data_IF_435566047152
#
_entry.id   IF_435566047152
#
_cell.length_a   1.000
_cell.length_b   1.000
_cell.length_c   1.000
_cell.angle_alpha   90.00
_cell.angle_beta   90.00
_cell.angle_gamma   90.00
#
_symmetry.space_group_name_H-M   'P 1'
#
loop_
_entity.id
_entity.type
_entity.pdbx_description
1 polymer ?
#
# COMPACT_ATOMS: atom_id res chain seq x y z
N UNK A 1 9.70 -46.14 -4.23
CA UNK A 1 10.01 -45.63 -5.56
C UNK A 1 8.63 -44.73 -5.54
N UNK A 2 7.41 -45.41 -5.83
CA UNK A 2 6.33 -44.48 -6.28
C UNK A 2 5.79 -43.64 -5.12
N UNK A 3 6.09 -43.69 -3.82
CA UNK A 3 6.20 -42.74 -2.20
C UNK A 3 6.78 -41.27 -2.94
N UNK A 4 7.90 -41.76 -3.25
CA UNK A 4 8.48 -40.09 -3.77
C UNK A 4 8.23 -39.68 -4.69
N UNK A 5 8.07 -40.36 -5.60
CA UNK A 5 7.19 -39.18 -6.42
C UNK A 5 5.71 -38.71 -6.06
N UNK A 6 4.95 -39.29 -5.11
CA UNK A 6 4.20 -38.81 -4.70
C UNK A 6 4.41 -37.16 -3.90
N UNK A 7 5.29 -37.60 -2.91
CA UNK A 7 5.75 -36.28 -2.01
C UNK A 7 6.41 -35.24 -2.74
N UNK A 8 6.85 -35.48 -3.74
CA UNK A 8 7.76 -34.50 -5.07
C UNK A 8 6.62 -33.95 -5.65
N UNK A 9 5.40 -34.39 -5.84
CA UNK A 9 3.99 -33.93 -6.50
C UNK A 9 3.68 -33.12 -5.89
N UNK A 10 3.77 -33.31 -4.82
CA UNK A 10 2.53 -32.66 -3.72
C UNK A 10 3.21 -31.46 -2.70
N UNK A 11 4.80 -31.34 -2.83
CA UNK A 11 4.99 -30.36 -2.23
C UNK A 11 5.27 -29.24 -3.69
N UNK A 12 5.86 -29.52 -4.66
CA UNK A 12 5.30 -28.39 -5.76
C UNK A 12 3.70 -28.50 -6.64
N UNK A 13 2.43 -28.73 -5.97
CA UNK A 13 1.83 -28.20 -6.24
C UNK A 13 1.41 -27.22 -4.69
N UNK A 14 1.84 -27.83 -3.73
CA UNK A 14 2.16 -26.83 -2.74
C UNK A 14 2.73 -25.32 -2.74
N UNK A 15 3.63 -25.58 -3.54
CA UNK A 15 4.49 -24.21 -3.82
C UNK A 15 3.89 -23.73 -5.06
N UNK A 16 3.33 -24.11 -5.99
CA UNK A 16 2.74 -23.65 -7.01
C UNK A 16 1.38 -22.75 -6.28
N UNK A 17 0.32 -23.49 -5.69
CA UNK A 17 -0.20 -22.92 -4.84
C UNK A 17 -0.12 -21.62 -3.89
N UNK A 18 0.63 -21.50 -3.65
CA UNK A 18 1.52 -20.28 -2.32
C UNK A 18 1.59 -19.27 -3.27
N UNK A 19 2.51 -19.80 -4.79
CA UNK A 19 3.23 -18.42 -5.95
C UNK A 19 1.38 -18.03 -6.47
N UNK A 20 0.37 -18.64 -6.88
CA UNK A 20 -0.37 -18.12 -6.86
C UNK A 20 -1.79 -17.16 -5.78
N UNK A 21 -1.49 -17.72 -4.65
CA UNK A 21 -2.02 -16.61 -3.45
C UNK A 21 -1.28 -15.09 -3.59
N UNK A 22 0.36 -15.43 -3.49
CA UNK A 22 0.84 -14.24 -3.45
C UNK A 22 0.60 -13.37 -4.56
N UNK A 23 0.22 -13.86 -5.63
CA UNK A 23 -0.03 -13.35 -7.30
C UNK A 23 -1.22 -12.50 -7.10
N UNK A 24 -2.59 -13.03 -6.82
CA UNK A 24 -3.81 -12.75 -6.51
C UNK A 24 -3.95 -11.50 -5.59
N UNK A 25 -2.85 -11.93 -4.36
CA UNK A 25 -3.05 -10.46 -3.31
C UNK A 25 -2.28 -8.72 -3.89
N UNK A 26 -1.15 -9.11 -4.84
CA UNK A 26 -0.40 -8.16 -5.67
C UNK A 26 -1.14 -7.98 -6.53
N UNK A 27 -2.34 -8.64 -7.09
CA UNK A 27 -3.08 -8.05 -7.79
C UNK A 27 -4.31 -6.67 -7.73
N UNK A 28 -4.74 -7.57 -6.08
CA UNK A 28 -5.66 -7.23 -5.74
C UNK A 28 -5.46 -5.25 -5.23
N UNK A 29 -4.42 -5.48 -4.49
CA UNK A 29 -3.49 -3.85 -3.71
C UNK A 29 -3.72 -2.89 -5.10
N UNK A 30 -3.52 -3.78 -6.20
CA UNK A 30 -2.76 -2.62 -7.34
C UNK A 30 -4.01 -1.96 -7.65
N UNK A 31 -5.30 -3.01 -8.15
CA UNK A 31 -6.49 -2.29 -8.14
C UNK A 31 -7.51 -1.57 -7.59
N UNK A 32 -6.67 -1.68 -6.12
CA UNK A 32 -7.60 -0.61 -5.41
C UNK A 32 -6.56 0.67 -5.20
N UNK A 33 -5.53 0.46 -5.60
CA UNK A 33 -4.30 2.01 -5.85
C UNK A 33 -5.14 2.74 -6.71
N UNK A 34 -5.26 1.85 -8.16
CA UNK A 34 -5.61 3.01 -9.28
C UNK A 34 -6.86 3.28 -9.64
N UNK A 35 -8.05 2.38 -8.76
CA UNK A 35 -9.56 3.06 -8.41
C UNK A 35 -9.49 4.05 -7.78
N UNK A 36 -8.40 4.12 -6.84
CA UNK A 36 -7.98 5.40 -5.44
C UNK A 36 -7.62 6.44 -6.18
N UNK A 37 -6.66 6.29 -6.80
CA UNK A 37 -5.52 7.30 -7.95
C UNK A 37 -6.90 8.22 -8.82
N UNK A 38 -7.72 7.09 -9.41
CA UNK A 38 -8.83 7.92 -10.10
C UNK A 38 -9.92 9.09 -9.66
N UNK A 39 -9.92 8.18 -8.32
CA UNK A 39 -11.14 8.94 -7.48
C UNK A 39 -10.32 10.21 -6.92
N UNK A 40 -8.80 10.03 -6.58
CA UNK A 40 -8.15 11.45 -6.20
C UNK A 40 -7.92 12.36 -6.93
N UNK A 41 -8.12 11.93 -8.70
CA UNK A 41 -7.86 13.10 -9.76
C UNK A 41 -9.44 13.30 -9.99
N UNK A 42 -10.15 12.73 -9.30
CA UNK A 42 -11.64 13.67 -9.68
C UNK A 42 -12.12 14.45 -7.89
N UNK A 43 -10.66 14.51 -6.98
CA UNK A 43 -10.94 14.88 -5.87
C UNK A 43 -12.13 14.57 -5.37
N UNK A 44 -12.74 13.32 -5.38
CA UNK A 44 -13.35 12.68 -4.47
C UNK A 44 -12.20 12.31 -3.08
N UNK A 45 -11.57 12.74 -2.39
CA UNK A 45 -11.11 12.44 -1.72
C UNK A 45 -11.28 11.28 -0.28
N UNK A 46 -12.40 11.35 0.16
CA UNK A 46 -13.22 10.84 1.01
C UNK A 46 -13.25 8.63 -0.19
N UNK A 47 -13.53 8.58 -0.63
CA UNK A 47 -13.70 7.93 -1.78
C UNK A 47 -12.26 6.86 -2.36
N UNK A 48 -11.39 7.79 -2.20
CA UNK A 48 -9.96 7.88 -2.59
C UNK A 48 -9.08 7.55 -1.18
N UNK A 49 -9.82 7.56 0.19
CA UNK A 49 -9.11 7.59 0.83
C UNK A 49 -9.79 5.78 1.09
N UNK A 50 -10.81 5.28 0.70
CA UNK A 50 -11.58 3.76 1.33
C UNK A 50 -10.64 3.11 0.34
N UNK A 51 -10.66 3.18 -1.17
CA UNK A 51 -9.82 2.45 -1.90
C UNK A 51 -8.61 1.99 -1.27
N UNK A 52 -7.79 3.41 -0.94
CA UNK A 52 -6.31 2.95 -0.54
C UNK A 52 -6.57 1.66 1.02
N UNK A 53 -7.83 2.24 2.08
CA UNK A 53 -7.68 1.39 2.86
C UNK A 53 -7.72 0.01 2.62
N UNK A 54 -8.59 -0.39 1.20
CA UNK A 54 -8.89 -1.79 0.56
C UNK A 54 -7.40 -2.33 0.56
N UNK A 55 -6.30 -1.53 -0.33
CA UNK A 55 -4.62 -1.84 -0.48
C UNK A 55 -4.45 -2.35 0.20
N UNK A 56 -4.29 -1.36 1.44
CA UNK A 56 -3.57 -1.28 2.65
C UNK A 56 -4.15 -2.66 3.33
N UNK A 57 -5.56 -3.29 3.63
CA UNK A 57 -6.04 -4.86 3.93
C UNK A 57 -5.26 -5.82 3.28
N UNK A 58 -5.48 -5.47 1.85
CA UNK A 58 -4.86 -6.60 0.74
C UNK A 58 -3.28 -6.77 1.24
N UNK A 59 -2.51 -5.65 1.35
CA UNK A 59 -1.08 -5.56 1.84
C UNK A 59 -0.40 -4.16 2.82
N UNK A 60 -0.87 -4.77 4.00
CA UNK A 60 -0.19 -3.90 5.05
C UNK A 60 1.04 -3.30 4.57
N UNK A 61 1.96 -3.79 3.70
CA UNK A 61 3.46 -3.12 3.73
C UNK A 61 3.09 -2.50 2.33
N UNK A 62 2.14 -2.41 1.52
CA UNK A 62 2.18 -1.24 0.22
C UNK A 62 2.56 0.15 0.68
N UNK A 63 3.81 0.89 0.32
CA UNK A 63 3.92 1.85 0.87
C UNK A 63 3.16 2.92 -0.02
N UNK A 64 3.30 2.46 -1.66
CA UNK A 64 2.97 3.58 -1.85
C UNK A 64 0.88 3.41 -1.97
N UNK A 65 0.67 3.03 -1.20
CA UNK A 65 -1.08 2.77 -0.60
C UNK A 65 -0.99 3.88 0.18
N UNK A 66 -0.09 4.04 1.14
CA UNK A 66 0.08 3.86 3.14
C UNK A 66 0.52 5.75 2.43
N UNK A 67 1.66 6.32 1.41
CA UNK A 67 1.81 7.15 1.04
C UNK A 67 0.36 7.91 0.15
N UNK A 68 -0.30 7.65 -0.66
CA UNK A 68 -1.65 8.14 -1.12
C UNK A 68 -2.22 8.37 -0.15
N UNK A 69 -2.68 7.64 0.45
CA UNK A 69 -3.23 7.08 1.90
C UNK A 69 -3.33 8.71 2.36
N UNK A 70 -2.23 9.20 3.02
CA UNK A 70 -1.83 10.29 3.53
C UNK A 70 -1.91 11.38 2.66
N UNK A 71 -1.62 11.45 1.39
CA UNK A 71 -2.44 12.43 0.26
C UNK A 71 -3.72 12.77 0.57
N UNK A 72 -4.82 11.10 0.36
CA UNK A 72 -6.06 11.78 0.45
C UNK A 72 -6.49 12.49 2.22
N UNK A 73 -6.09 11.88 3.23
CA UNK A 73 -6.44 12.70 4.72
C UNK A 73 -6.20 13.83 4.18
N UNK A 74 -4.52 14.40 4.11
CA UNK A 74 -4.43 15.56 3.86
C UNK A 74 -4.98 16.53 3.48
N UNK A 75 -5.63 16.02 1.92
CA UNK A 75 -6.68 16.73 1.35
C UNK A 75 -8.07 16.98 1.90
N UNK A 76 -8.38 16.22 3.38
CA UNK A 76 -9.68 16.27 3.48
C UNK A 76 -9.08 16.85 4.86
N UNK A 77 -8.26 17.64 5.56
CA UNK A 77 -7.21 18.57 6.64
C UNK A 77 -7.48 17.40 7.46
N UNK A 78 -7.39 16.43 7.50
CA UNK A 78 -6.89 15.05 8.70
C UNK A 78 -5.76 15.08 8.70
N UNK A 79 -5.30 16.25 9.46
CA UNK A 79 -3.49 16.16 9.56
C UNK A 79 -3.13 15.17 9.89
N UNK A 80 -3.17 14.33 11.01
CA UNK A 80 -2.81 14.09 12.02
C UNK A 80 -2.93 12.79 11.86
N UNK A 81 -3.95 12.11 11.00
CA UNK A 81 -4.07 10.56 10.14
C UNK A 81 -3.15 10.73 8.75
N UNK A 82 -2.67 11.80 8.79
CA UNK A 82 -2.19 12.05 6.76
C UNK A 82 -0.68 12.07 7.78
N UNK A 83 -0.30 12.39 8.80
CA UNK A 83 1.47 12.52 9.43
C UNK A 83 1.68 11.01 9.72
N UNK A 84 0.60 10.23 10.04
CA UNK A 84 0.46 9.12 10.95
C UNK A 84 0.95 7.76 9.55
N UNK A 85 0.04 8.02 8.33
CA UNK A 85 0.80 7.54 6.96
C UNK A 85 1.37 7.72 6.56
N UNK A 86 2.15 8.96 6.18
CA UNK A 86 3.05 9.22 5.92
C UNK A 86 4.29 8.89 6.60
N UNK A 87 4.31 8.36 8.08
CA UNK A 87 5.55 8.07 8.92
C UNK A 87 5.82 6.53 8.58
N UNK A 88 4.16 5.80 8.29
CA UNK A 88 4.28 4.26 7.81
C UNK A 88 5.12 4.13 6.52
N UNK A 89 4.19 5.08 5.64
CA UNK A 89 5.39 4.77 4.24
C UNK A 89 6.63 4.43 4.76
N UNK A 90 7.28 6.10 5.04
CA UNK A 90 8.68 6.43 5.24
C UNK A 90 9.42 5.41 6.53
N UNK A 91 8.58 4.85 7.07
CA UNK A 91 9.43 3.16 7.90
C UNK A 91 9.14 1.95 6.66
N UNK A 92 8.38 1.65 5.77
CA UNK A 92 7.97 0.78 5.06
C UNK A 92 9.54 0.94 3.71
N UNK A 93 9.29 1.87 3.63
CA UNK A 93 10.39 2.45 2.13
C UNK A 93 11.95 1.57 2.30
N UNK A 94 12.41 1.04 1.66
CA UNK A 94 13.75 0.32 1.23
C UNK A 94 14.58 1.70 0.69
N UNK A 95 13.98 2.56 -0.41
CA UNK A 95 14.56 3.24 -1.11
C UNK A 95 14.69 4.75 -0.32
N UNK A 96 16.09 5.05 -0.51
CA UNK A 96 16.31 6.43 0.04
C UNK A 96 15.65 7.52 -0.23
N UNK A 97 15.14 7.35 -1.91
CA UNK A 97 14.37 8.57 -2.74
C UNK A 97 13.55 8.34 -2.13
N UNK A 98 12.00 7.33 -2.25
CA UNK A 98 10.85 7.04 -1.63
C UNK A 98 10.70 7.81 -0.09
N UNK A 99 11.65 6.85 0.64
CA UNK A 99 11.87 7.84 2.08
C UNK A 99 11.67 9.13 2.11
N UNK A 100 12.78 9.32 1.23
CA UNK A 100 12.71 11.01 1.67
C UNK A 100 11.54 12.39 1.11
N UNK A 101 10.60 11.45 -0.20
CA UNK A 101 9.62 11.86 -0.47
C UNK A 101 8.81 11.52 0.94
N UNK A 102 8.33 10.49 0.95
CA UNK A 102 7.68 10.81 2.32
C UNK A 102 7.75 10.91 3.31
N UNK A 103 8.84 11.96 4.20
CA UNK A 103 9.13 12.15 5.21
C UNK A 103 8.89 13.90 4.12
N UNK A 104 9.23 14.34 3.32
CA UNK A 104 9.03 15.66 2.71
C UNK A 104 7.44 16.12 2.72
N UNK A 105 6.64 15.23 2.89
CA UNK A 105 5.40 15.82 2.79
C UNK A 105 4.72 15.91 3.86
N UNK A 106 5.83 15.26 5.29
CA UNK A 106 5.44 15.72 6.37
C UNK A 106 5.83 17.16 6.79
N UNK A 107 6.75 17.64 6.42
CA UNK A 107 7.51 18.38 6.51
C UNK A 107 6.83 19.89 6.53
N UNK A 108 5.70 20.17 5.06
CA UNK A 108 4.70 20.91 4.87
C UNK A 108 3.49 21.50 6.15
N UNK A 109 3.42 20.31 6.90
CA UNK A 109 2.34 20.28 8.01
C UNK A 109 3.14 20.91 8.98
N UNK A 110 3.90 20.69 9.44
CA UNK A 110 5.07 21.76 10.41
C UNK A 110 5.27 23.34 10.07
N UNK A 111 5.67 23.49 8.42
CA UNK A 111 6.21 24.44 8.12
C UNK A 111 4.90 25.63 7.86
N UNK A 112 3.55 24.94 7.30
CA UNK A 112 2.89 26.10 7.42
C UNK A 112 2.02 26.69 8.60
N UNK A 113 2.95 26.13 10.28
CA UNK A 113 2.22 27.09 11.04
C UNK A 113 3.41 27.70 11.40
N UNK A 114 4.43 28.14 10.59
CA UNK A 114 5.69 28.76 11.08
C UNK A 114 5.25 30.00 9.66
#
# INVERSE_FOLDING_TARGET
>A
MLKIYSYLYTSVMLLLMSAFALTASAQADRKFIRNGNRLYRQQQFAKAEAEYRKALSANSRNTQASYNLGCALLQQQKDSAAIAQFENAGKAETSKRRKAMAYHNIRPLSISFI
#
